data_IF_424819755004
#
_entry.id   IF_424819755004
#
_cell.length_a   1.000
_cell.length_b   1.000
_cell.length_c   1.000
_cell.angle_alpha   90.00
_cell.angle_beta   90.00
_cell.angle_gamma   90.00
#
_symmetry.space_group_name_H-M   'P 1'
#
loop_
_entity.id
_entity.type
_entity.pdbx_description
1 polymer ?
#
# COMPACT_ATOMS: atom_id res chain seq x y z
N UNK A 1 -31.03 24.55 25.91
CA UNK A 1 -32.22 23.67 24.99
C UNK A 1 -32.99 25.46 23.96
N UNK A 2 -32.64 26.63 24.31
CA UNK A 2 -32.84 28.00 23.51
C UNK A 2 -32.06 28.00 22.12
N UNK A 3 -30.32 27.66 22.27
CA UNK A 3 -29.57 27.37 21.01
C UNK A 3 -30.05 26.68 20.23
N UNK A 4 -30.31 25.37 20.32
CA UNK A 4 -30.94 24.56 19.11
C UNK A 4 -32.34 25.20 17.95
N UNK A 5 -32.88 25.63 18.99
CA UNK A 5 -34.03 26.51 18.35
C UNK A 5 -33.77 27.99 17.13
N UNK A 6 -32.89 28.39 17.74
CA UNK A 6 -31.88 29.66 16.96
C UNK A 6 -31.40 29.50 15.44
N UNK A 7 -30.73 28.20 15.61
CA UNK A 7 -30.01 27.41 14.95
C UNK A 7 -30.99 26.79 13.76
N UNK A 8 -32.13 25.76 14.42
CA UNK A 8 -33.06 25.33 13.22
C UNK A 8 -33.84 25.96 12.55
N UNK A 9 -34.36 27.71 13.01
CA UNK A 9 -34.53 28.49 12.79
C UNK A 9 -34.32 29.60 11.68
N UNK A 10 -32.82 29.53 11.65
CA UNK A 10 -31.94 30.03 11.10
C UNK A 10 -31.67 29.68 9.42
N UNK A 11 -31.73 27.72 10.11
CA UNK A 11 -31.21 27.57 8.84
C UNK A 11 -32.80 26.78 7.74
N UNK A 12 -33.50 27.14 8.45
CA UNK A 12 -35.26 27.04 7.99
C UNK A 12 -35.28 28.27 6.78
N UNK A 13 -35.06 29.68 7.72
CA UNK A 13 -34.89 30.82 6.97
C UNK A 13 -33.98 30.62 6.01
N UNK A 14 -32.61 30.05 5.69
CA UNK A 14 -31.71 30.26 4.88
C UNK A 14 -31.83 29.41 3.80
N UNK A 15 -32.72 27.95 4.16
CA UNK A 15 -33.46 27.41 2.84
C UNK A 15 -34.47 27.67 1.83
N UNK A 16 -35.30 28.89 2.83
CA UNK A 16 -36.22 29.02 1.78
C UNK A 16 -35.82 30.39 0.75
N UNK A 17 -34.49 30.58 0.48
CA UNK A 17 -33.93 30.87 -0.87
C UNK A 17 -33.79 29.95 -1.64
N UNK A 18 -34.42 30.23 -2.70
CA UNK A 18 -34.42 29.25 -4.20
C UNK A 18 -32.98 28.63 -4.68
N UNK A 19 -31.73 30.08 -4.23
CA UNK A 19 -30.49 29.68 -4.72
C UNK A 19 -29.73 28.85 -3.50
N UNK A 20 -30.44 29.21 -2.44
CA UNK A 20 -29.67 28.50 -1.15
C UNK A 20 -30.08 27.25 -1.06
N UNK A 21 -30.92 27.17 -0.78
CA UNK A 21 -31.61 25.40 -1.25
C UNK A 21 -30.94 25.26 -2.45
N UNK A 22 -30.63 25.25 -3.49
CA UNK A 22 -29.94 24.28 -4.56
C UNK A 22 -28.60 24.05 -4.41
N UNK A 23 -27.95 25.39 -3.88
CA UNK A 23 -26.58 25.11 -3.96
C UNK A 23 -26.40 24.15 -2.56
N UNK A 24 -27.54 24.01 -1.34
CA UNK A 24 -27.09 23.12 -0.15
C UNK A 24 -27.38 21.52 -1.44
N UNK A 25 -28.52 21.37 -2.15
CA UNK A 25 -28.87 20.10 -2.21
C UNK A 25 -27.86 19.73 -3.50
N UNK A 26 -26.91 20.44 -4.24
CA UNK A 26 -25.88 20.59 -4.90
C UNK A 26 -24.75 20.08 -4.38
N UNK A 27 -24.30 20.69 -3.12
CA UNK A 27 -23.28 20.68 -2.16
C UNK A 27 -23.28 18.88 -1.76
N UNK A 28 -24.50 18.80 -0.81
CA UNK A 28 -24.97 17.56 0.02
C UNK A 28 -24.84 16.61 -1.63
N UNK A 29 -25.27 16.69 -2.76
CA UNK A 29 -25.31 15.47 -3.88
C UNK A 29 -23.63 15.52 -4.47
N UNK A 30 -22.94 16.28 -4.26
CA UNK A 30 -21.66 16.14 -4.56
C UNK A 30 -20.85 15.11 -3.43
N UNK A 31 -21.43 15.71 -2.23
CA UNK A 31 -20.72 14.90 -1.08
C UNK A 31 -21.08 13.65 -0.69
N UNK A 32 -22.82 12.83 -1.37
CA UNK A 32 -22.98 11.78 -1.00
C UNK A 32 -23.31 10.94 -2.05
N UNK A 33 -23.66 12.19 -3.07
CA UNK A 33 -24.00 11.01 -4.69
C UNK A 33 -22.72 10.63 -5.45
N UNK A 34 -22.22 11.77 -5.39
CA UNK A 34 -20.65 11.92 -6.10
C UNK A 34 -19.90 10.48 -6.04
N UNK A 35 -18.70 9.92 -6.96
CA UNK A 35 -18.39 8.66 -6.52
C UNK A 35 -17.27 9.15 -5.80
N UNK A 36 -16.83 10.57 -5.65
CA UNK A 36 -15.75 11.16 -5.25
C UNK A 36 -15.59 11.16 -3.40
N UNK A 37 -16.00 10.52 -2.70
CA UNK A 37 -16.10 10.72 -1.23
C UNK A 37 -15.19 11.61 -0.61
N UNK A 38 -15.23 12.09 0.36
CA UNK A 38 -13.61 12.95 1.13
C UNK A 38 -13.20 11.63 1.56
N UNK A 39 -13.84 10.44 2.23
CA UNK A 39 -13.04 9.28 2.55
C UNK A 39 -12.16 8.15 1.96
N UNK A 40 -12.90 8.53 0.57
CA UNK A 40 -12.29 7.40 -0.87
C UNK A 40 -11.23 7.78 -0.80
N UNK A 41 -10.65 9.85 -1.09
CA UNK A 41 -9.64 9.90 -1.71
C UNK A 41 -8.05 9.77 -0.55
N UNK A 42 -8.88 9.93 1.06
CA UNK A 42 -7.99 9.83 1.98
C UNK A 42 -7.31 8.32 2.01
N UNK A 43 -8.34 7.38 1.88
CA UNK A 43 -8.24 5.86 1.82
C UNK A 43 -7.46 5.82 0.45
N UNK A 44 -7.56 6.30 -0.75
CA UNK A 44 -6.85 6.06 -1.79
C UNK A 44 -5.00 6.41 -1.43
N UNK A 45 -5.30 7.56 -0.90
CA UNK A 45 -3.70 8.16 -0.51
C UNK A 45 -2.73 7.94 0.53
N UNK A 46 -3.95 6.88 1.48
CA UNK A 46 -3.00 5.81 2.20
C UNK A 46 -2.65 4.39 1.61
N UNK A 47 -3.34 4.21 0.91
CA UNK A 47 -3.00 2.71 0.04
C UNK A 47 -1.99 3.32 -1.04
N UNK A 48 -1.86 4.39 -1.79
CA UNK A 48 -0.63 5.03 -2.57
C UNK A 48 0.46 5.08 -2.15
N UNK A 49 0.45 5.40 -0.55
CA UNK A 49 2.05 5.49 -0.23
C UNK A 49 1.98 4.50 0.39
N UNK A 50 1.71 3.51 0.63
CA UNK A 50 2.29 1.54 1.22
C UNK A 50 2.02 1.55 -0.52
N UNK A 51 1.78 1.68 -1.48
CA UNK A 51 2.83 0.48 -2.65
C UNK A 51 3.68 1.25 -2.92
N UNK A 52 3.67 3.32 -2.69
CA UNK A 52 5.29 3.62 -3.07
C UNK A 52 6.06 2.60 -1.72
N UNK A 53 5.89 2.90 -0.31
CA UNK A 53 6.85 2.21 0.17
C UNK A 53 7.22 0.56 0.07
N UNK A 54 6.02 0.10 -0.47
CA UNK A 54 6.65 -1.27 -1.25
C UNK A 54 7.77 -1.52 -2.30
N UNK A 55 7.44 -0.53 -3.21
CA UNK A 55 8.16 -0.51 -4.48
C UNK A 55 9.76 0.15 -3.66
N UNK A 56 9.98 1.34 -3.42
CA UNK A 56 11.29 1.34 -2.31
C UNK A 56 11.88 0.01 -1.99
N UNK A 57 11.04 -0.58 -1.08
CA UNK A 57 11.57 -2.17 -0.13
C UNK A 57 12.49 -3.11 -1.78
N UNK A 58 11.07 -3.51 -2.70
CA UNK A 58 11.47 -4.03 -3.56
C UNK A 58 12.60 -3.87 -4.58
N UNK A 59 12.84 -2.40 -4.51
CA UNK A 59 13.73 -1.95 -5.48
C UNK A 59 15.28 -2.32 -4.76
N UNK A 60 15.17 -1.78 -3.81
CA UNK A 60 16.22 -2.54 -2.75
C UNK A 60 17.16 -3.52 -2.46
N UNK A 61 15.56 -4.32 -1.99
CA UNK A 61 16.22 -6.08 -2.26
C UNK A 61 16.34 -7.01 -3.37
N UNK A 62 16.14 -6.07 -4.94
CA UNK A 62 16.51 -6.32 -6.03
C UNK A 62 18.05 -5.69 -6.04
N UNK A 63 18.56 -4.66 -5.80
CA UNK A 63 19.87 -4.35 -5.95
C UNK A 63 20.78 -4.84 -5.16
N UNK A 64 20.39 -5.48 -3.57
CA UNK A 64 21.21 -6.32 -2.99
C UNK A 64 21.37 -7.54 -3.23
N UNK A 65 20.42 -8.67 -4.07
CA UNK A 65 20.07 -9.68 -4.72
C UNK A 65 21.07 -9.62 -6.18
N UNK A 66 21.32 -8.04 -6.66
CA UNK A 66 21.70 -8.41 -8.03
C UNK A 66 23.08 -8.66 -7.87
N UNK A 67 23.64 -7.61 -6.85
CA UNK A 67 24.99 -8.02 -6.16
C UNK A 67 25.58 -9.13 -5.99
N UNK A 68 24.81 -9.76 -4.78
CA UNK A 68 24.78 -11.37 -4.37
C UNK A 68 25.06 -12.49 -5.23
N UNK A 69 24.42 -11.82 -6.55
CA UNK A 69 24.40 -12.64 -7.98
C UNK A 69 25.44 -12.39 -8.64
N UNK A 70 25.78 -11.57 -8.45
CA UNK A 70 27.24 -10.88 -9.64
C UNK A 70 28.65 -11.60 -8.32
N UNK A 71 28.40 -11.82 -7.13
CA UNK A 71 29.47 -12.02 -6.19
C UNK A 71 29.65 -14.13 -6.58
N UNK A 72 28.05 -14.61 -6.98
CA UNK A 72 28.55 -15.65 -6.58
C UNK A 72 28.71 -16.12 -8.36
N UNK A 73 28.40 -15.58 -9.33
CA UNK A 73 28.88 -15.78 -10.45
C UNK A 73 30.23 -15.65 -10.83
N UNK A 74 31.37 -14.32 -10.09
CA UNK A 74 32.13 -14.15 -9.79
C UNK A 74 33.44 -15.64 -9.38
N UNK A 75 32.61 -16.07 -8.48
CA UNK A 75 33.67 -16.90 -7.45
C UNK A 75 32.70 -18.35 -7.83
N UNK A 76 33.04 -19.52 -8.19
CA UNK A 76 32.71 -20.41 -8.09
C UNK A 76 32.43 -21.76 -6.73
N UNK A 77 33.89 -20.97 -5.57
CA UNK A 77 33.84 -21.21 -4.37
C UNK A 77 32.76 -20.98 -3.74
N UNK A 78 32.14 -20.12 -3.45
CA UNK A 78 31.13 -19.40 -3.05
C UNK A 78 29.84 -19.88 -3.87
N UNK A 79 29.29 -20.33 -5.29
CA UNK A 79 28.64 -20.94 -5.33
C UNK A 79 27.99 -21.98 -5.32
N UNK A 80 29.38 -22.99 -4.96
CA UNK A 80 29.03 -24.37 -4.56
C UNK A 80 29.04 -24.40 -3.19
N UNK A 81 29.59 -23.06 -2.37
CA UNK A 81 29.18 -23.28 -0.99
C UNK A 81 27.71 -23.10 -0.70
N UNK A 82 26.86 -22.36 -1.26
CA UNK A 82 25.68 -21.86 -1.68
C UNK A 82 24.81 -23.05 -2.07
N UNK A 83 25.11 -23.61 -2.90
CA UNK A 83 24.67 -25.12 -3.94
C UNK A 83 24.54 -25.80 -2.77
N UNK A 84 25.30 -26.35 -2.04
CA UNK A 84 26.03 -26.94 -1.04
C UNK A 84 24.89 -27.22 0.41
N UNK A 85 25.34 -26.02 1.18
CA UNK A 85 24.36 -25.40 2.32
C UNK A 85 23.18 -25.21 1.90
N UNK A 86 22.52 -24.38 1.11
CA UNK A 86 21.08 -23.95 0.82
C UNK A 86 20.40 -24.86 0.66
N UNK A 87 20.73 -25.57 -0.87
CA UNK A 87 20.10 -26.35 -1.88
C UNK A 87 20.41 -27.87 -1.18
N UNK A 88 21.03 -28.34 -0.90
CA UNK A 88 22.30 -29.79 -0.58
C UNK A 88 22.47 -30.36 -1.79
N UNK A 89 22.70 -29.94 -2.84
CA UNK A 89 23.38 -30.45 -4.18
C UNK A 89 24.16 -30.99 -4.03
N UNK A 90 24.09 -31.95 -4.72
CA UNK A 90 25.40 -33.09 -4.74
C UNK A 90 25.74 -32.99 -6.17
N UNK A 91 27.16 -33.49 -6.27
CA UNK A 91 28.05 -34.10 -7.59
C UNK A 91 27.27 -35.47 -8.13
N UNK A 92 27.17 -35.86 -9.19
CA UNK A 92 26.61 -37.27 -9.82
C UNK A 92 27.26 -38.21 -8.82
N UNK A 93 28.40 -38.32 -8.77
CA UNK A 93 29.56 -39.24 -8.13
C UNK A 93 29.94 -39.14 -6.89
N UNK A 94 28.60 -38.29 -5.79
CA UNK A 94 28.70 -37.90 -4.78
C UNK A 94 27.75 -38.39 -4.16
N UNK A 95 28.28 -39.07 -2.58
CA UNK A 95 26.70 -39.50 -2.18
C UNK A 95 27.46 -38.48 -0.69
N UNK A 96 26.17 -37.69 -0.52
CA UNK A 96 25.85 -37.03 0.75
C UNK A 96 25.05 -37.26 1.74
N UNK A 97 25.85 -37.41 3.27
CA UNK A 97 24.77 -38.13 4.32
C UNK A 97 24.26 -37.18 5.04
N UNK A 98 23.20 -37.00 5.60
CA UNK A 98 22.47 -35.80 6.57
C UNK A 98 22.27 -36.65 7.52
N UNK A 99 23.09 -36.83 8.86
CA UNK A 99 22.90 -36.71 9.84
C UNK A 99 21.61 -35.64 10.75
N UNK A 100 20.13 -36.35 10.99
CA UNK A 100 19.61 -35.79 11.67
C UNK A 100 19.02 -36.15 12.51
N UNK A 101 19.54 -35.40 14.22
CA UNK A 101 18.94 -36.44 15.67
C UNK A 101 17.55 -36.38 15.51
#
# INVERSE_FOLDING_TARGET
>A
MQRLKTITSFILEFLKNRYAATSVIALLWVMFISDIDIFFIASEKIELNKMKDKVTEITEKNVALKHQLKELNKNPRVLERVARERYFMKKPLEEVYRIVD
#
